data_IF_067083218302
#
_entry.id   IF_067083218302
#
_cell.length_a   1.000
_cell.length_b   1.000
_cell.length_c   1.000
_cell.angle_alpha   90.00
_cell.angle_beta   90.00
_cell.angle_gamma   90.00
#
_symmetry.space_group_name_H-M   'P 1'
#
loop_
_entity.id
_entity.type
_entity.pdbx_description
1 polymer ?
#
# COMPACT_ATOMS: atom_id res chain seq x y z
N UNK A 1 9.95 -1.90 -0.08
CA UNK A 1 8.17 -1.68 -0.84
C UNK A 1 7.93 -3.42 -0.82
N UNK A 2 6.26 -3.50 -0.75
CA UNK A 2 5.24 -4.64 -0.51
C UNK A 2 5.75 -5.26 -2.17
N UNK A 3 5.74 -6.49 -1.59
CA UNK A 3 5.73 -7.51 -3.29
C UNK A 3 4.48 -7.20 -4.23
N UNK A 4 4.58 -7.06 -5.36
CA UNK A 4 3.31 -6.96 -6.16
C UNK A 4 2.22 -8.14 -5.85
N UNK A 5 2.73 -9.40 -5.56
CA UNK A 5 1.73 -10.46 -5.39
C UNK A 5 0.80 -10.59 -4.13
N UNK A 6 1.84 -9.70 -3.27
CA UNK A 6 1.03 -9.23 -2.00
C UNK A 6 0.14 -8.19 -1.89
N UNK A 7 0.51 -7.41 -2.46
CA UNK A 7 -0.36 -6.27 -2.75
C UNK A 7 -1.96 -6.49 -3.66
N UNK A 8 -1.48 -7.44 -4.41
CA UNK A 8 -2.83 -8.12 -5.22
C UNK A 8 -3.76 -8.92 -4.72
N UNK A 9 -3.20 -9.68 -3.34
CA UNK A 9 -3.50 -11.04 -2.12
C UNK A 9 -4.52 -9.56 -1.71
N UNK A 10 -4.04 -8.69 -1.07
CA UNK A 10 -4.65 -7.84 0.05
C UNK A 10 -5.65 -7.29 -1.04
N UNK A 11 -5.72 -7.04 -2.38
CA UNK A 11 -6.69 -6.03 -3.18
C UNK A 11 -7.60 -7.16 -3.03
N UNK A 12 -7.24 -8.11 -3.17
CA UNK A 12 -8.40 -9.46 -3.75
C UNK A 12 -9.47 -10.34 -2.19
N UNK A 13 -8.42 -10.06 -1.04
CA UNK A 13 -9.13 -10.08 0.15
C UNK A 13 -10.33 -9.37 0.92
N UNK A 14 -9.97 -8.20 -0.47
CA UNK A 14 -11.05 -7.22 -0.11
C UNK A 14 -10.67 -5.88 0.98
N UNK A 15 -9.22 -5.18 0.62
CA UNK A 15 -8.94 -4.58 1.32
C UNK A 15 -8.93 -3.00 0.37
N UNK A 16 -10.25 -2.37 0.81
CA UNK A 16 -10.49 -0.82 0.19
C UNK A 16 -9.41 -0.15 0.34
N UNK A 17 -8.69 0.87 -0.82
CA UNK A 17 -8.09 1.91 -0.59
C UNK A 17 -9.09 2.97 -1.16
N UNK A 18 -8.76 4.41 -0.13
CA UNK A 18 -8.45 5.50 -0.37
C UNK A 18 -7.60 6.46 -0.62
N UNK A 19 -7.17 6.88 -1.91
CA UNK A 19 -6.12 7.16 -2.64
C UNK A 19 -5.49 8.46 -1.86
N UNK A 20 -4.59 9.11 -1.04
CA UNK A 20 -3.99 9.99 -0.55
C UNK A 20 -3.02 10.71 -1.36
N UNK A 21 -2.28 11.76 -1.27
CA UNK A 21 -0.74 11.91 -1.44
C UNK A 21 0.28 11.53 -1.38
N UNK A 22 1.02 11.03 -2.01
CA UNK A 22 2.45 10.20 -1.23
C UNK A 22 2.30 8.56 -1.81
N UNK A 23 0.43 8.30 -1.91
CA UNK A 23 0.27 7.08 -2.33
C UNK A 23 1.22 6.50 -3.20
N UNK A 24 1.69 5.50 -3.70
CA UNK A 24 2.10 4.19 -4.47
C UNK A 24 1.17 3.51 -5.21
N UNK A 25 0.98 3.31 -6.37
CA UNK A 25 0.48 2.59 -7.34
C UNK A 25 1.09 1.93 -8.65
N UNK A 26 0.65 0.69 -8.79
CA UNK A 26 1.19 -0.03 -10.56
C UNK A 26 0.02 0.18 -11.24
N UNK A 27 -0.39 0.78 -12.72
CA UNK A 27 -1.13 0.17 -13.43
C UNK A 27 -1.29 -0.87 -14.28
N UNK A 28 -2.56 -1.66 -13.98
CA UNK A 28 -2.78 -2.89 -14.07
C UNK A 28 -3.12 -3.32 -16.04
N UNK A 29 -2.47 -2.56 -17.07
CA UNK A 29 -2.67 -2.40 -18.28
C UNK A 29 -1.60 -2.91 -19.27
N UNK A 30 -1.65 -3.30 -20.14
CA UNK A 30 -0.79 -3.21 -20.98
C UNK A 30 0.38 -1.98 -21.36
N UNK A 31 1.38 -1.79 -21.36
CA UNK A 31 2.31 -1.30 -21.56
C UNK A 31 3.19 -0.16 -20.74
N UNK A 32 2.36 -0.43 -19.33
CA UNK A 32 2.69 -0.20 -17.72
C UNK A 32 3.49 -1.07 -16.86
N UNK A 33 4.16 -2.11 -17.65
CA UNK A 33 5.12 -3.30 -16.97
C UNK A 33 6.13 -2.63 -16.37
N UNK A 34 6.43 -2.98 -14.81
CA UNK A 34 7.51 -2.26 -14.53
C UNK A 34 7.34 -1.06 -13.50
N UNK A 35 6.34 -0.04 -13.80
CA UNK A 35 6.42 1.05 -13.23
C UNK A 35 5.30 1.75 -12.45
N UNK A 36 6.26 1.98 -11.16
CA UNK A 36 5.30 2.23 -9.96
C UNK A 36 5.13 4.19 -9.83
N UNK A 37 3.86 4.53 -10.00
CA UNK A 37 3.35 5.55 -9.95
C UNK A 37 3.25 6.08 -8.66
N UNK A 38 3.26 7.82 -8.35
CA UNK A 38 3.08 8.17 -6.95
C UNK A 38 1.93 9.35 -7.31
N UNK A 39 0.94 9.20 -6.42
CA UNK A 39 -0.23 10.10 -5.98
C UNK A 39 0.67 11.47 -5.52
N UNK A 40 0.44 12.57 -6.46
CA UNK A 40 1.08 13.49 -6.05
C UNK A 40 -0.02 14.83 -6.14
N UNK A 41 -0.10 15.84 -5.69
CA UNK A 41 -0.54 16.99 -5.44
C UNK A 41 -0.23 18.10 -6.86
N UNK A 42 -0.41 18.90 -7.89
CA UNK A 42 0.10 19.73 -8.80
C UNK A 42 1.00 20.49 -7.48
N UNK A 43 1.76 20.84 -7.80
CA UNK A 43 3.04 21.82 -7.07
C UNK A 43 2.91 23.10 -8.21
N UNK A 44 2.57 24.51 -7.92
CA UNK A 44 3.09 25.63 -8.61
C UNK A 44 3.69 26.52 -8.00
N UNK A 45 4.57 26.85 -8.85
CA UNK A 45 6.27 27.17 -8.54
C UNK A 45 6.40 28.79 -8.91
N UNK A 46 6.51 30.04 -8.75
CA UNK A 46 6.96 30.91 -8.74
C UNK A 46 8.38 31.25 -9.15
N UNK A 47 8.79 31.58 -10.45
CA UNK A 47 9.51 31.57 -11.05
C UNK A 47 9.97 32.99 -11.58
N UNK A 48 10.63 33.22 -10.93
CA UNK A 48 11.50 35.40 -11.06
C UNK A 48 12.01 35.54 -12.02
N UNK A 49 12.37 36.05 -13.05
CA UNK A 49 12.40 37.17 -14.18
C UNK A 49 12.90 38.37 -14.37
N UNK A 50 14.02 38.58 -14.51
CA UNK A 50 13.80 40.33 -15.06
C UNK A 50 13.02 40.59 -15.79
N UNK A 51 12.13 40.16 -16.43
CA UNK A 51 11.13 40.50 -17.29
C UNK A 51 9.50 40.17 -16.42
N UNK A 52 9.59 39.95 -15.32
CA UNK A 52 8.08 39.68 -14.38
C UNK A 52 8.10 37.99 -13.77
N UNK A 53 7.23 37.91 -13.43
CA UNK A 53 6.82 36.49 -12.49
C UNK A 53 6.30 35.88 -13.07
N UNK A 54 7.03 34.11 -13.42
CA UNK A 54 6.30 33.23 -14.41
C UNK A 54 6.16 32.44 -13.56
N UNK A 55 4.14 32.27 -13.39
CA UNK A 55 4.07 30.38 -12.52
C UNK A 55 4.54 29.20 -13.27
N UNK A 56 4.98 28.59 -12.59
CA UNK A 56 5.32 26.86 -13.17
C UNK A 56 4.37 25.86 -12.69
N UNK A 57 3.62 25.09 -13.28
CA UNK A 57 3.06 24.38 -12.69
C UNK A 57 3.83 22.89 -12.82
N UNK A 58 4.22 22.28 -12.01
CA UNK A 58 5.00 21.01 -12.10
C UNK A 58 3.46 19.93 -12.22
N UNK A 59 3.46 20.12 -13.00
CA UNK A 59 2.48 18.47 -12.83
C UNK A 59 1.87 18.16 -14.45
N UNK A 60 1.73 19.06 -15.44
CA UNK A 60 2.05 18.60 -16.91
C UNK A 60 2.95 18.00 -17.46
N UNK A 61 3.07 17.47 -17.99
CA UNK A 61 4.36 16.42 -18.64
C UNK A 61 3.66 16.11 -20.13
N UNK A 62 3.95 16.21 -21.64
CA UNK A 62 3.75 15.77 -22.77
C UNK A 62 2.99 14.93 -23.29
N UNK A 63 3.07 13.93 -22.17
CA UNK A 63 2.44 12.80 -22.26
C UNK A 63 1.48 12.82 -21.14
N UNK A 64 0.55 13.13 -21.37
CA UNK A 64 -0.54 12.95 -19.99
C UNK A 64 -1.08 11.58 -20.26
N UNK A 65 -0.94 10.67 -19.19
CA UNK A 65 -2.26 9.58 -19.30
C UNK A 65 -3.06 10.43 -18.88
N UNK A 66 -4.34 11.21 -19.62
CA UNK A 66 -5.15 11.80 -18.71
C UNK A 66 -6.10 11.15 -17.39
N UNK A 67 -6.09 9.70 -17.19
CA UNK A 67 -6.98 9.46 -16.04
C UNK A 67 -6.45 7.81 -16.37
N UNK A 68 -6.66 7.27 -15.26
CA UNK A 68 -6.77 5.86 -14.82
C UNK A 68 -8.35 5.38 -14.04
N UNK A 69 -8.65 4.21 -14.20
CA UNK A 69 -9.73 3.65 -13.13
C UNK A 69 -9.27 3.10 -12.22
N UNK A 70 -9.51 3.42 -10.28
CA UNK A 70 -9.07 2.78 -9.53
C UNK A 70 -9.03 1.64 -9.87
N UNK A 71 -9.75 0.69 -10.47
CA UNK A 71 -10.08 -0.54 -11.26
C UNK A 71 -8.73 -0.78 -11.22
N UNK A 72 -8.52 -0.28 -12.46
CA UNK A 72 -6.83 -0.71 -13.17
C UNK A 72 -5.84 -0.55 -12.54
N UNK A 73 -5.58 0.35 -10.83
CA UNK A 73 -5.01 0.77 -10.08
C UNK A 73 -4.05 -0.48 -8.94
N UNK A 74 -3.33 -0.71 -8.85
CA UNK A 74 -2.66 -1.92 -7.60
C UNK A 74 -2.11 -0.88 -6.65
N UNK A 75 -2.62 -0.49 -5.63
CA UNK A 75 -2.08 0.18 -5.01
C UNK A 75 -0.86 -0.65 -4.33
N UNK A 76 -0.07 0.17 -3.80
CA UNK A 76 1.71 -0.57 -3.36
C UNK A 76 1.63 -0.04 -2.08
N UNK A 77 1.16 -0.15 -0.47
CA UNK A 77 1.08 0.60 1.09
C UNK A 77 2.33 0.47 0.78
N UNK A 78 2.73 1.80 1.56
CA UNK A 78 4.05 1.95 2.07
C UNK A 78 3.84 1.46 3.91
N UNK A 79 5.12 1.19 4.62
CA UNK A 79 5.06 0.39 5.72
C UNK A 79 3.90 1.22 7.05
N UNK A 80 3.77 2.38 6.71
CA UNK A 80 3.46 3.26 7.70
C UNK A 80 1.61 3.14 8.02
N UNK A 81 1.29 2.79 6.38
CA UNK A 81 -0.24 2.29 6.19
C UNK A 81 -0.75 1.06 6.37
N UNK A 82 -0.01 -0.05 5.93
CA UNK A 82 -0.02 -1.00 6.26
C UNK A 82 0.04 -1.51 7.86
N UNK A 83 0.63 -0.42 8.75
CA UNK A 83 0.89 -0.79 10.06
C UNK A 83 -0.78 -0.07 10.63
N UNK A 84 -1.14 0.61 10.08
CA UNK A 84 -2.33 1.38 10.05
C UNK A 84 -3.51 0.83 10.15
N UNK A 85 -3.87 0.21 8.99
CA UNK A 85 -4.64 -0.90 8.89
C UNK A 85 -4.76 -2.10 9.82
N UNK A 86 -3.68 -2.46 10.63
CA UNK A 86 -3.34 -3.44 11.36
C UNK A 86 -4.38 -2.80 12.40
N UNK A 87 -4.60 -1.88 12.56
CA UNK A 87 -4.74 -1.20 14.08
C UNK A 87 -5.04 -1.98 15.16
N UNK A 88 -5.35 -2.34 16.37
CA UNK A 88 -5.54 -2.94 17.83
C UNK A 88 -4.99 -4.35 17.67
N UNK A 89 -4.25 -4.72 16.40
CA UNK A 89 -3.79 -6.42 16.53
C UNK A 89 -2.62 -5.89 16.40
N UNK A 90 -1.66 -4.98 15.81
CA UNK A 90 -0.71 -4.64 16.35
C UNK A 90 0.11 -4.83 17.54
N UNK A 91 1.47 -5.59 17.45
CA UNK A 91 1.92 -5.25 18.99
C UNK A 91 3.41 -4.97 18.69
N UNK A 92 4.01 -5.30 17.86
CA UNK A 92 5.65 -5.14 17.96
C UNK A 92 5.83 -5.10 16.55
N UNK A 93 6.92 -4.32 15.79
CA UNK A 93 7.79 -4.70 14.89
C UNK A 93 9.32 -4.90 15.22
N UNK A 94 10.04 -5.80 15.13
CA UNK A 94 11.11 -6.12 15.33
C UNK A 94 12.23 -6.38 14.41
N UNK A 95 13.39 -5.66 14.38
CA UNK A 95 14.08 -5.80 13.00
C UNK A 95 15.34 -7.44 13.69
N UNK A 96 15.84 -8.17 12.93
CA UNK A 96 16.52 -9.25 13.59
C UNK A 96 17.76 -9.19 12.63
N UNK A 97 18.81 -9.18 13.14
CA UNK A 97 20.07 -9.17 12.75
C UNK A 97 21.03 -10.38 11.80
N UNK A 98 21.52 -10.09 11.07
CA UNK A 98 21.90 -11.62 10.40
C UNK A 98 22.11 -11.20 8.83
N UNK A 99 22.50 -12.11 8.00
CA UNK A 99 22.76 -11.57 6.25
C UNK A 99 21.80 -13.08 5.49
N UNK A 100 20.40 -12.62 5.27
CA UNK A 100 19.83 -11.20 5.28
C UNK A 100 19.57 -11.21 6.47
N UNK A 101 19.16 -9.71 6.84
CA UNK A 101 18.64 -9.18 8.10
C UNK A 101 16.73 -9.40 7.59
N UNK A 102 15.92 -9.62 8.95
CA UNK A 102 15.08 -10.09 8.39
C UNK A 102 13.82 -9.15 9.39
N UNK A 103 13.01 -8.49 9.11
CA UNK A 103 11.76 -7.68 9.69
C UNK A 103 10.32 -8.93 10.27
N UNK A 104 10.36 -8.77 11.54
CA UNK A 104 9.59 -9.53 12.51
C UNK A 104 8.47 -8.46 12.72
N UNK A 105 7.29 -8.44 12.09
CA UNK A 105 5.83 -8.35 12.57
C UNK A 105 5.00 -9.18 13.61
N UNK A 106 4.90 -8.83 14.83
CA UNK A 106 3.78 -9.51 15.65
C UNK A 106 2.46 -8.64 15.55
N UNK A 107 1.13 -9.52 15.70
CA UNK A 107 -0.29 -9.66 15.75
C UNK A 107 -0.75 -10.10 16.98
N UNK A 108 -2.06 -9.69 17.39
CA UNK A 108 -2.98 -10.94 18.10
C UNK A 108 -3.85 -10.59 17.30
N UNK A 109 -4.55 -11.87 16.96
CA UNK A 109 -5.66 -12.49 16.39
C UNK A 109 -6.58 -13.30 17.27
N UNK A 110 -7.55 -12.86 17.69
CA UNK A 110 -8.44 -13.69 18.39
C UNK A 110 -7.70 -13.91 19.29
N UNK A 111 -7.12 -13.07 20.01
CA UNK A 111 -6.25 -13.72 21.43
C UNK A 111 -4.89 -14.34 21.34
N UNK A 112 -4.83 -14.74 19.93
CA UNK A 112 -3.50 -15.05 19.67
C UNK A 112 -2.10 -14.67 19.17
N UNK A 113 -1.05 -14.72 19.57
CA UNK A 113 -0.16 -13.66 19.16
C UNK A 113 0.17 -14.77 17.52
N UNK A 114 0.65 -13.91 16.90
CA UNK A 114 0.88 -14.40 15.32
C UNK A 114 2.05 -13.68 15.40
N UNK A 115 3.11 -14.13 14.58
CA UNK A 115 3.96 -13.39 13.76
C UNK A 115 4.57 -14.34 11.87
N UNK A 116 4.92 -12.41 11.77
CA UNK A 116 5.46 -12.71 10.02
C UNK A 116 6.56 -12.56 9.45
N UNK A 117 7.11 -12.95 9.15
CA UNK A 117 8.93 -12.45 8.96
C UNK A 117 9.10 -11.56 7.83
N UNK A 118 9.71 -11.09 7.08
CA UNK A 118 9.89 -11.02 5.70
C UNK A 118 11.57 -10.01 5.82
N UNK A 119 12.25 -10.09 4.93
CA UNK A 119 13.17 -9.48 4.42
C UNK A 119 13.07 -7.80 4.51
N UNK A 120 12.08 -7.28 3.51
CA UNK A 120 11.17 -6.24 3.36
C UNK A 120 10.32 -6.20 4.54
N UNK A 121 10.32 -4.76 5.22
CA UNK A 121 8.95 -4.48 6.24
C UNK A 121 7.66 -4.65 5.84
N UNK A 122 7.27 -3.95 4.57
CA UNK A 122 5.91 -3.86 4.01
C UNK A 122 5.49 -5.47 3.85
N UNK A 123 6.19 -6.19 3.38
CA UNK A 123 6.31 -7.61 2.81
C UNK A 123 5.37 -8.27 4.35
N UNK A 124 6.22 -7.97 5.59
CA UNK A 124 5.96 -8.35 7.00
C UNK A 124 4.70 -7.88 7.63
N UNK A 125 3.97 -6.99 7.20
CA UNK A 125 3.15 -5.99 7.25
C UNK A 125 1.88 -6.95 6.56
N UNK A 126 2.18 -6.42 5.14
CA UNK A 126 1.50 -7.14 3.97
C UNK A 126 0.57 -8.44 4.34
N UNK A 127 1.67 -9.51 5.48
CA UNK A 127 0.95 -11.13 5.39
C UNK A 127 0.35 -10.67 6.62
N UNK A 128 0.69 -10.07 7.59
CA UNK A 128 0.10 -9.58 8.73
C UNK A 128 -1.38 -9.47 8.68
N UNK A 129 -1.18 -8.31 7.35
CA UNK A 129 -2.58 -7.79 7.12
C UNK A 129 -3.79 -8.60 6.49
N UNK A 130 -2.85 -9.78 5.57
CA UNK A 130 -3.49 -10.70 4.68
C UNK A 130 -4.09 -11.56 5.54
N UNK A 131 -3.29 -11.85 7.05
CA UNK A 131 -4.20 -12.99 7.86
C UNK A 131 -4.89 -12.30 8.48
N UNK A 132 -5.25 -11.22 8.89
CA UNK A 132 -6.05 -10.67 9.44
C UNK A 132 -7.64 -10.19 8.77
N UNK A 133 -6.79 -9.82 7.59
CA UNK A 133 -8.72 -9.81 7.00
C UNK A 133 -9.22 -10.86 5.94
N UNK A 134 -8.45 -12.35 6.23
CA UNK A 134 -8.62 -13.30 6.00
C UNK A 134 -9.54 -14.52 6.98
N UNK A 135 -9.20 -13.56 8.21
CA UNK A 135 -10.26 -14.56 9.34
C UNK A 135 -11.40 -13.74 9.45
N UNK A 136 -11.12 -12.08 9.08
CA UNK A 136 -12.50 -11.45 9.57
C UNK A 136 -13.44 -12.22 8.37
N UNK A 137 -13.24 -12.81 7.14
CA UNK A 137 -13.95 -12.79 6.00
C UNK A 137 -14.74 -14.82 6.86
N UNK A 138 -13.80 -15.19 7.06
CA UNK A 138 -13.88 -16.56 7.70
C UNK A 138 -15.53 -16.53 8.80
N UNK A 139 -14.90 -15.41 10.26
CA UNK A 139 -15.52 -15.47 10.71
C UNK A 139 -17.08 -14.86 9.91
N UNK A 140 -17.53 -14.18 9.48
CA UNK A 140 -18.36 -13.77 8.72
C UNK A 140 -19.86 -14.43 7.91
N UNK A 141 -18.74 -16.12 7.24
CA UNK A 141 -19.10 -16.82 6.78
C UNK A 141 -19.83 -18.12 7.67
N UNK A 142 -19.03 -18.05 8.79
CA UNK A 142 -19.72 -19.23 9.96
C UNK A 142 -21.12 -18.47 10.37
N UNK A 143 -21.33 -17.27 10.52
CA UNK A 143 -22.31 -16.61 10.62
C UNK A 143 -23.78 -17.27 9.58
N UNK A 144 -23.40 -16.87 8.89
CA UNK A 144 -24.36 -17.24 7.26
C UNK A 144 -24.82 -18.34 7.47
N UNK A 145 -24.25 -19.24 8.02
CA UNK A 145 -24.66 -20.59 8.10
C UNK A 145 -25.79 -21.39 9.03
N UNK A 146 -25.74 -20.28 9.56
CA UNK A 146 -26.80 -20.66 11.18
C UNK A 146 -28.04 -19.98 10.95
N UNK A 147 -28.59 -19.19 9.82
CA UNK A 147 -29.60 -19.14 9.66
C UNK A 147 -30.94 -19.46 8.44
#
# INVERSE_FOLDING_TARGET
MISFELARALRTAGVRWSPVTGDRFRIEREGFDGDVFTVSDMTIEAHEYPSGTVLGFNGTTEWALDSVSLEDSLWMPREDQLRELLRGTFRSLRREEGEPARHIVEIVLGGVARTFEDAAPENAYGEALLALVSSASVDLDDVDELV
#
